data_IF_093582193809
#
_entry.id   IF_093582193809
#
_cell.length_a   1.000
_cell.length_b   1.000
_cell.length_c   1.000
_cell.angle_alpha   90.00
_cell.angle_beta   90.00
_cell.angle_gamma   90.00
#
_symmetry.space_group_name_H-M   'P 1'
#
loop_
_entity.id
_entity.type
_entity.pdbx_description
1 polymer ?
#
# COMPACT_ATOMS: atom_id res chain seq x y z
N UNK A 1 26.23 -2.21 -3.74
CA UNK A 1 24.79 -2.39 -3.46
C UNK A 1 24.05 -0.94 -2.84
N UNK A 2 23.89 0.36 -2.88
CA UNK A 2 23.06 1.20 -2.33
C UNK A 2 21.62 0.53 -1.62
N UNK A 3 21.40 -0.13 -0.52
CA UNK A 3 20.17 -0.28 -0.16
C UNK A 3 19.10 1.00 0.37
N UNK A 4 18.12 1.27 -0.53
CA UNK A 4 17.65 2.77 -0.49
C UNK A 4 16.66 2.58 0.51
N UNK A 5 16.74 2.83 1.66
CA UNK A 5 15.37 2.89 2.85
C UNK A 5 14.54 4.05 3.04
N UNK A 6 13.16 3.40 2.88
CA UNK A 6 12.14 4.20 3.06
C UNK A 6 11.70 4.26 4.37
N UNK A 7 11.14 5.94 5.41
CA UNK A 7 10.27 5.49 6.13
C UNK A 7 9.03 6.33 6.06
N UNK A 8 7.72 6.13 6.38
CA UNK A 8 6.20 6.04 6.24
C UNK A 8 5.74 5.68 7.09
N UNK A 9 4.37 6.46 7.54
CA UNK A 9 3.20 5.91 8.20
C UNK A 9 2.44 5.11 7.50
N UNK A 10 1.58 3.96 7.88
CA UNK A 10 1.03 2.91 7.14
C UNK A 10 -0.45 3.23 7.25
N UNK A 11 -1.24 3.44 6.27
CA UNK A 11 -2.25 3.75 6.30
C UNK A 11 -3.22 2.84 5.74
N UNK A 12 -3.87 1.87 6.33
CA UNK A 12 -4.88 0.68 6.32
C UNK A 12 -5.89 1.51 4.94
N UNK A 13 -6.20 0.45 3.96
CA UNK A 13 -7.47 1.22 2.86
C UNK A 13 -7.80 -0.14 2.74
N UNK A 14 -9.61 0.41 2.18
CA UNK A 14 -10.32 -0.95 1.55
C UNK A 14 -9.19 -1.53 0.32
N UNK A 15 -9.40 -2.51 0.10
CA UNK A 15 -8.78 -3.03 -1.73
C UNK A 15 -9.46 -2.42 -2.78
N UNK A 16 -10.87 -1.83 -2.57
CA UNK A 16 -10.95 -1.19 -3.43
C UNK A 16 -10.29 0.02 -3.45
N UNK A 17 -10.47 1.18 -2.61
CA UNK A 17 -9.56 2.44 -2.93
C UNK A 17 -8.09 1.56 -2.80
N UNK A 18 -7.31 0.87 -2.37
CA UNK A 18 -6.14 0.88 -2.98
C UNK A 18 -6.08 0.50 -4.46
N UNK A 19 -7.04 -0.15 -4.86
CA UNK A 19 -7.00 -1.01 -6.39
C UNK A 19 -7.06 0.87 -7.07
N UNK A 20 -8.02 1.30 -7.27
CA UNK A 20 -8.09 2.53 -7.58
C UNK A 20 -7.24 3.40 -8.03
N UNK A 21 -6.76 3.78 -6.12
CA UNK A 21 -5.05 4.62 -6.44
C UNK A 21 -4.29 3.82 -7.19
N UNK A 22 -3.75 2.71 -7.33
CA UNK A 22 -3.03 2.40 -7.59
C UNK A 22 -2.99 2.40 -9.53
N UNK A 23 -4.13 2.29 -10.12
CA UNK A 23 -4.20 2.09 -11.73
C UNK A 23 -4.22 3.58 -11.77
N UNK A 24 -4.79 4.48 -10.94
CA UNK A 24 -4.30 6.24 -11.90
C UNK A 24 -2.91 6.31 -11.16
N UNK A 25 -2.17 5.72 -10.63
CA UNK A 25 -0.79 6.20 -10.32
C UNK A 25 -0.32 5.21 -11.76
N UNK A 26 -0.81 4.33 -11.92
CA UNK A 26 0.36 3.23 -13.34
C UNK A 26 -0.18 3.71 -14.31
N UNK A 27 -1.66 4.03 -14.65
CA UNK A 27 -1.64 5.16 -15.87
C UNK A 27 -1.17 6.73 -16.03
N UNK A 28 -0.76 7.19 -15.00
CA UNK A 28 -0.22 8.32 -14.99
C UNK A 28 1.44 8.21 -14.69
N UNK A 29 2.28 6.84 -15.03
CA UNK A 29 3.67 6.69 -14.94
C UNK A 29 4.38 7.37 -13.44
N UNK A 30 3.20 6.66 -12.27
CA UNK A 30 4.28 7.09 -11.22
C UNK A 30 4.62 5.58 -10.72
N UNK A 31 5.46 4.84 -11.56
CA UNK A 31 6.11 3.64 -11.02
C UNK A 31 7.01 3.52 -9.71
N UNK A 32 7.70 4.89 -9.09
CA UNK A 32 8.29 4.83 -8.26
C UNK A 32 7.71 5.15 -6.64
N UNK A 33 6.12 5.28 -6.74
CA UNK A 33 5.72 5.39 -5.88
C UNK A 33 5.28 3.91 -5.05
N UNK A 34 4.87 2.52 -5.64
CA UNK A 34 5.06 1.23 -5.39
C UNK A 34 6.40 0.61 -4.69
N UNK A 35 5.99 0.25 -3.49
CA UNK A 35 6.86 -0.68 -2.94
C UNK A 35 6.73 -1.25 -2.66
N UNK A 36 7.33 -2.93 -2.60
CA UNK A 36 7.30 -4.03 -1.94
C UNK A 36 7.91 -4.41 -0.41
N UNK A 37 7.13 -4.39 0.41
CA UNK A 37 7.74 -4.35 1.87
C UNK A 37 8.30 -5.75 1.70
N UNK A 38 9.45 -6.19 2.73
CA UNK A 38 9.79 -7.38 3.22
C UNK A 38 8.47 -7.99 4.10
N UNK A 39 8.00 -7.28 4.72
CA UNK A 39 7.43 -7.35 6.41
C UNK A 39 5.90 -6.82 5.79
N UNK A 40 5.45 -6.75 4.76
CA UNK A 40 4.48 -6.37 4.62
C UNK A 40 3.27 -6.08 3.68
N UNK A 41 3.89 -6.76 2.37
CA UNK A 41 3.04 -6.59 1.15
C UNK A 41 3.25 -5.67 0.32
N UNK A 42 2.32 -5.14 -0.89
CA UNK A 42 2.87 -3.96 -1.90
C UNK A 42 2.19 -3.01 -0.84
N UNK A 43 2.79 -1.75 -0.69
CA UNK A 43 2.34 -0.43 -0.64
C UNK A 43 2.55 0.54 -1.50
N UNK A 44 1.63 1.61 -1.50
CA UNK A 44 1.72 3.56 -2.28
C UNK A 44 2.13 3.99 -1.68
N UNK A 45 3.77 4.60 -2.03
CA UNK A 45 4.05 5.45 -1.46
C UNK A 45 3.78 6.76 -1.96
N UNK A 46 3.03 7.52 -0.66
CA UNK A 46 2.29 9.23 -0.75
C UNK A 46 2.59 9.96 -0.33
N UNK A 47 4.37 10.18 -0.53
CA UNK A 47 5.14 11.13 0.13
C UNK A 47 5.36 11.31 1.67
N UNK A 48 5.79 9.86 2.60
CA UNK A 48 5.85 10.03 3.51
C UNK A 48 4.10 8.94 4.14
N UNK A 49 3.45 8.41 3.49
CA UNK A 49 2.06 7.72 4.22
C UNK A 49 2.22 6.97 3.01
N UNK A 50 2.47 6.12 3.31
CA UNK A 50 2.46 4.37 2.25
C UNK A 50 0.54 3.90 2.66
N UNK A 51 0.14 3.87 1.85
CA UNK A 51 -1.08 3.05 1.60
C UNK A 51 -1.27 1.80 1.82
N UNK A 52 -1.46 0.72 2.66
CA UNK A 52 -1.89 -0.69 2.16
C UNK A 52 -3.27 -0.91 2.11
N UNK A 53 -3.26 -2.01 1.61
CA UNK A 53 -4.81 -2.92 1.13
C UNK A 53 -4.75 -3.40 2.46
N UNK A 54 -6.16 -3.50 3.24
CA UNK A 54 -6.81 -3.87 4.58
C UNK A 54 -6.59 -5.66 3.91
N UNK A 55 -6.25 -6.29 5.06
CA UNK A 55 -6.12 -7.97 4.98
C UNK A 55 -7.81 -7.75 5.21
N UNK A 56 -8.51 -8.89 4.23
CA UNK A 56 -9.94 -9.17 4.63
C UNK A 56 -10.00 -9.90 6.23
N UNK A 57 -10.48 -9.06 7.12
CA UNK A 57 -10.71 -9.74 8.34
C UNK A 57 -11.79 -10.98 7.93
N UNK A 58 -11.53 -12.05 8.35
CA UNK A 58 -13.04 -12.86 8.55
C UNK A 58 -13.86 -12.42 9.66
N UNK A 59 -15.15 -12.80 9.05
CA UNK A 59 -16.18 -12.08 10.09
C UNK A 59 -15.64 -13.09 11.13
N UNK A 60 -15.94 -12.08 12.35
CA UNK A 60 -15.80 -11.87 13.75
C UNK A 60 -17.20 -12.69 14.47
N UNK A 61 -17.49 -13.52 14.33
CA UNK A 61 -18.42 -14.69 14.99
C UNK A 61 -18.64 -13.97 16.46
N UNK A 62 -19.68 -12.82 16.49
CA UNK A 62 -20.56 -12.60 17.26
C UNK A 62 -21.21 -13.76 18.01
N UNK A 63 -20.87 -14.03 19.38
CA UNK A 63 -21.26 -15.24 20.42
C UNK A 63 -22.29 -14.31 21.05
#
# INVERSE_FOLDING_TARGET
MIRVTHTYAILDVSPELYTEVREKLEAAGYQHAFHDREDGGPVIDMHGIALRAEEPTEPKDTK
#
